data_IF_135008509414
#
_entry.id   IF_135008509414
#
_cell.length_a   1.000
_cell.length_b   1.000
_cell.length_c   1.000
_cell.angle_alpha   90.00
_cell.angle_beta   90.00
_cell.angle_gamma   90.00
#
_symmetry.space_group_name_H-M   'P 1'
#
loop_
_entity.id
_entity.type
_entity.pdbx_description
1 polymer ?
#
# COMPACT_ATOMS: atom_id res chain seq x y z
N UNK A 1 -5.70 22.47 -71.38
CA UNK A 1 -6.88 21.29 -70.64
C UNK A 1 -6.04 21.26 -69.35
N UNK A 2 -6.79 21.81 -68.05
CA UNK A 2 -6.49 21.55 -67.00
C UNK A 2 -7.68 20.25 -66.50
N UNK A 3 -6.68 19.06 -65.49
CA UNK A 3 -6.96 18.30 -65.03
C UNK A 3 -6.12 18.51 -63.46
N UNK A 4 -7.71 18.90 -62.62
CA UNK A 4 -7.32 19.14 -61.26
C UNK A 4 -6.86 17.91 -60.52
N UNK A 5 -5.85 18.23 -59.80
CA UNK A 5 -5.11 17.76 -58.82
C UNK A 5 -6.74 17.35 -57.39
N UNK A 6 -7.06 15.65 -57.16
CA UNK A 6 -7.75 15.48 -56.23
C UNK A 6 -7.37 15.13 -55.14
N UNK A 7 -6.64 16.21 -54.41
CA UNK A 7 -6.69 16.32 -52.92
C UNK A 7 -8.00 15.79 -52.04
N UNK A 8 -8.70 14.71 -52.02
CA UNK A 8 -9.68 14.96 -50.66
C UNK A 8 -9.52 13.13 -50.75
N UNK A 9 -8.84 12.94 -49.63
CA UNK A 9 -9.42 12.13 -48.24
C UNK A 9 -8.70 12.33 -47.50
N UNK A 10 -8.91 13.35 -46.81
CA UNK A 10 -8.13 13.71 -45.61
C UNK A 10 -9.51 14.06 -44.67
N UNK A 11 -9.96 13.25 -44.10
CA UNK A 11 -10.92 12.29 -42.69
C UNK A 11 -11.42 11.45 -42.46
N UNK A 12 -10.83 10.66 -42.11
CA UNK A 12 -11.49 8.83 -41.58
C UNK A 12 -10.42 9.15 -40.38
N UNK A 13 -10.66 9.92 -39.32
CA UNK A 13 -9.98 9.52 -38.22
C UNK A 13 -10.65 10.08 -36.99
N UNK A 14 -11.88 9.55 -36.65
CA UNK A 14 -12.74 9.90 -35.49
C UNK A 14 -14.26 9.01 -35.71
N UNK A 15 -14.01 8.03 -36.40
CA UNK A 15 -15.02 6.70 -36.55
C UNK A 15 -14.78 5.61 -36.84
N UNK A 16 -13.66 5.28 -36.51
CA UNK A 16 -13.35 3.85 -36.29
C UNK A 16 -14.24 2.93 -35.04
N UNK A 17 -15.04 2.11 -35.59
CA UNK A 17 -15.76 1.46 -34.19
C UNK A 17 -14.95 0.70 -33.42
N UNK A 18 -13.56 0.32 -33.64
CA UNK A 18 -12.86 -0.26 -33.06
C UNK A 18 -11.80 0.14 -32.29
N UNK A 19 -11.49 1.69 -32.53
CA UNK A 19 -10.89 2.65 -31.80
C UNK A 19 -12.10 3.20 -30.44
N UNK A 20 -13.39 2.86 -31.01
CA UNK A 20 -14.02 3.41 -30.03
C UNK A 20 -14.12 2.34 -28.75
N UNK A 21 -14.55 0.73 -29.98
CA UNK A 21 -14.27 -0.15 -28.34
C UNK A 21 -12.94 0.21 -27.58
N UNK A 22 -11.86 -0.06 -27.99
CA UNK A 22 -10.86 0.12 -27.32
C UNK A 22 -10.79 1.56 -26.49
N UNK A 23 -11.30 2.70 -26.23
CA UNK A 23 -10.56 3.25 -25.35
C UNK A 23 -12.20 3.56 -24.51
N UNK A 24 -13.83 2.85 -24.62
CA UNK A 24 -14.71 2.20 -23.74
C UNK A 24 -13.99 1.16 -22.75
N UNK A 25 -13.31 0.36 -23.25
CA UNK A 25 -12.53 -0.71 -22.38
C UNK A 25 -11.56 -0.06 -21.58
N UNK A 26 -10.61 0.99 -21.91
CA UNK A 26 -9.65 1.96 -21.14
C UNK A 26 -10.30 2.54 -19.92
N UNK A 27 -11.27 3.65 -20.67
CA UNK A 27 -12.62 4.01 -19.39
C UNK A 27 -13.00 3.01 -18.31
N UNK A 28 -13.43 2.05 -18.67
CA UNK A 28 -13.36 0.87 -17.53
C UNK A 28 -12.27 0.40 -16.77
N UNK A 29 -11.43 0.11 -17.47
CA UNK A 29 -9.79 -0.56 -16.56
C UNK A 29 -9.75 0.47 -15.70
N UNK A 30 -9.57 2.14 -16.16
CA UNK A 30 -9.34 2.94 -15.70
C UNK A 30 -10.10 3.28 -14.55
N UNK A 31 -11.33 3.20 -14.16
CA UNK A 31 -12.12 3.16 -13.25
C UNK A 31 -11.91 1.98 -12.01
N UNK A 32 -11.50 0.64 -12.80
CA UNK A 32 -11.18 -0.25 -12.01
C UNK A 32 -9.97 0.21 -11.42
N UNK A 33 -8.77 0.94 -11.63
CA UNK A 33 -7.75 1.50 -11.20
C UNK A 33 -7.90 2.07 -9.87
N UNK A 34 -8.97 3.15 -10.15
CA UNK A 34 -9.33 4.22 -9.42
C UNK A 34 -9.77 3.61 -7.99
N UNK A 35 -10.61 2.35 -8.66
CA UNK A 35 -11.18 1.67 -6.75
C UNK A 35 -10.36 0.74 -6.65
N UNK A 36 -9.34 -0.08 -7.05
CA UNK A 36 -8.09 -0.63 -6.49
C UNK A 36 -6.97 0.46 -5.96
N UNK A 37 -7.39 1.40 -6.34
CA UNK A 37 -5.98 2.61 -5.29
C UNK A 37 -6.83 3.05 -4.36
N UNK A 38 -8.25 2.91 -3.70
CA UNK A 38 -8.54 3.30 -2.54
C UNK A 38 -9.20 2.66 -1.70
N UNK A 39 -9.03 0.96 -2.12
CA UNK A 39 -8.64 -0.14 -1.39
C UNK A 39 -7.64 0.19 -1.17
N UNK A 40 -6.13 0.04 -1.77
CA UNK A 40 -4.87 0.06 -1.13
C UNK A 40 -5.17 0.51 -0.09
N UNK A 41 -5.46 1.98 -0.40
CA UNK A 41 -5.48 2.91 0.82
C UNK A 41 -5.97 2.60 1.94
N UNK A 42 -7.43 2.45 1.25
CA UNK A 42 -7.99 2.15 2.86
C UNK A 42 -7.47 0.71 4.13
N UNK A 43 -6.93 -0.35 3.13
CA UNK A 43 -6.23 -1.63 3.56
C UNK A 43 -4.69 -0.85 4.66
N UNK A 44 -4.33 -0.08 3.67
CA UNK A 44 -2.77 0.65 4.95
C UNK A 44 -3.28 1.42 5.74
N UNK A 45 -4.34 1.84 5.97
CA UNK A 45 -4.98 3.00 7.21
C UNK A 45 -5.65 2.23 8.31
N UNK A 46 -6.21 0.48 7.64
CA UNK A 46 -6.55 0.04 8.68
C UNK A 46 -5.07 -1.07 9.18
N UNK A 47 -4.11 -1.05 8.67
CA UNK A 47 -3.13 -1.42 9.23
C UNK A 47 -2.54 -0.67 10.34
N UNK A 48 -2.28 0.50 9.90
CA UNK A 48 -1.77 1.73 10.64
C UNK A 48 -2.52 1.66 12.03
N UNK A 49 -4.19 1.60 11.64
CA UNK A 49 -4.68 1.62 13.22
C UNK A 49 -4.39 0.37 14.08
N UNK A 50 -4.00 -0.86 13.32
CA UNK A 50 -3.94 -2.18 13.90
C UNK A 50 -2.36 -1.40 14.52
N UNK A 51 -1.29 -1.23 13.87
CA UNK A 51 -0.18 -1.06 14.06
C UNK A 51 -0.38 0.12 15.86
N UNK A 52 -0.84 0.86 15.88
CA UNK A 52 -1.14 1.83 16.89
C UNK A 52 -1.75 1.06 18.24
N UNK A 53 -2.83 0.19 17.69
CA UNK A 53 -3.56 -0.84 18.71
C UNK A 53 -2.02 -1.58 19.39
N UNK A 54 -1.45 -2.13 18.47
CA UNK A 54 -0.87 -3.72 19.46
C UNK A 54 0.66 -2.83 19.55
N UNK A 55 0.94 -1.62 19.18
CA UNK A 55 1.73 -0.50 20.59
C UNK A 55 1.33 -0.24 21.69
N UNK A 56 -0.08 0.06 21.74
CA UNK A 56 -0.72 0.62 23.08
C UNK A 56 -1.06 -0.68 23.97
N UNK A 57 -0.98 -1.46 23.36
CA UNK A 57 -1.05 -2.72 24.35
C UNK A 57 -0.12 -4.04 24.42
N UNK A 58 1.20 -3.49 23.88
CA UNK A 58 2.59 -4.05 23.76
C UNK A 58 2.28 -5.47 23.08
N UNK A 59 1.56 -5.68 22.06
CA UNK A 59 1.36 -7.07 21.72
C UNK A 59 2.57 -6.94 20.22
N UNK A 60 2.87 -8.34 20.15
CA UNK A 60 3.89 -8.57 19.28
C UNK A 60 3.63 -7.99 17.63
N UNK A 61 4.50 -7.10 17.12
CA UNK A 61 4.33 -6.60 15.90
C UNK A 61 4.15 -7.84 14.60
N UNK A 62 4.75 -8.82 14.58
CA UNK A 62 5.52 -10.39 14.04
C UNK A 62 4.39 -10.94 14.30
N UNK A 63 3.51 -10.90 13.39
CA UNK A 63 2.52 -13.12 13.67
C UNK A 63 2.37 -13.10 12.24
N UNK A 64 3.40 -14.28 12.04
CA UNK A 64 3.51 -15.39 10.98
C UNK A 64 2.16 -16.04 10.89
N UNK A 65 1.30 -16.35 11.90
CA UNK A 65 -0.10 -17.05 11.36
C UNK A 65 -0.62 -15.72 10.87
N UNK A 66 -1.17 -14.29 10.85
CA UNK A 66 -1.67 -13.94 9.82
C UNK A 66 -1.22 -13.51 8.32
N UNK A 67 0.27 -13.31 8.04
CA UNK A 67 0.67 -13.45 6.89
C UNK A 67 0.10 -14.98 6.23
N UNK A 68 0.03 -15.62 6.82
CA UNK A 68 0.20 -17.42 6.05
C UNK A 68 -1.64 -17.28 5.67
N UNK A 69 -2.55 -16.85 6.87
CA UNK A 69 -3.81 -16.75 6.88
C UNK A 69 -4.00 -15.94 5.23
N UNK A 70 -3.27 -14.49 4.91
CA UNK A 70 -3.81 -13.38 3.92
C UNK A 70 -3.31 -14.71 2.32
N UNK A 71 -2.09 -15.28 2.50
CA UNK A 71 -1.90 -15.59 1.55
C UNK A 71 -2.66 -16.78 0.97
N UNK A 72 -3.24 -17.43 1.65
CA UNK A 72 -3.80 -18.29 2.36
C UNK A 72 -5.69 -17.92 1.22
N UNK A 73 -6.00 -17.01 1.72
CA UNK A 73 -6.79 -16.49 1.22
C UNK A 73 -6.77 -16.10 -0.40
N UNK A 74 -5.38 -15.09 -0.49
CA UNK A 74 -5.56 -14.78 -2.28
C UNK A 74 -5.61 -15.91 -2.64
N UNK A 75 -4.35 -17.26 -2.35
CA UNK A 75 -4.56 -18.59 -3.45
C UNK A 75 -5.57 -19.18 -4.05
N UNK A 76 -7.04 -19.35 -2.57
CA UNK A 76 -8.18 -19.60 -3.10
C UNK A 76 -8.82 -19.08 -3.78
N UNK A 77 -8.75 -17.32 -3.80
CA UNK A 77 -9.48 -16.48 -4.62
C UNK A 77 -9.01 -16.41 -5.96
N UNK A 78 -7.58 -16.93 -6.30
CA UNK A 78 -6.99 -16.98 -7.45
C UNK A 78 -7.95 -18.42 -8.26
N UNK A 79 -7.72 -19.28 -7.14
CA UNK A 79 -8.13 -20.49 -8.28
C UNK A 79 -9.56 -20.23 -7.94
N UNK A 80 -10.42 -19.86 -7.39
CA UNK A 80 -11.88 -19.12 -7.44
C UNK A 80 -12.27 -18.75 -8.79
N UNK A 81 -10.99 -17.70 -9.02
CA UNK A 81 -11.58 -17.05 -10.30
C UNK A 81 -10.70 -17.34 -11.57
N UNK A 82 -10.12 -17.95 -11.50
CA UNK A 82 -9.06 -18.02 -12.82
C UNK A 82 -8.18 -17.38 -12.87
N UNK A 83 -7.47 -17.11 -12.05
CA UNK A 83 -6.30 -15.97 -11.83
C UNK A 83 -5.12 -16.97 -11.41
N UNK A 84 -4.03 -15.87 -11.95
CA UNK A 84 -2.55 -16.66 -11.29
C UNK A 84 -2.24 -16.42 -10.06
N UNK A 85 -2.09 -17.86 -9.21
CA UNK A 85 -1.75 -17.99 -8.11
C UNK A 85 -0.30 -17.36 -7.94
N UNK A 86 0.57 -17.58 -8.92
CA UNK A 86 1.80 -17.05 -8.82
C UNK A 86 1.53 -15.07 -8.80
N UNK A 87 1.20 -14.73 -9.03
CA UNK A 87 0.41 -13.51 -9.68
C UNK A 87 -0.08 -12.98 -8.02
N UNK A 88 -1.29 -13.27 -7.93
CA UNK A 88 -1.54 -13.32 -6.28
C UNK A 88 -0.91 -13.05 -5.23
N UNK A 89 0.08 -14.07 -5.09
CA UNK A 89 0.97 -14.27 -4.07
C UNK A 89 1.87 -13.06 -4.24
N UNK A 90 2.60 -12.99 -5.06
CA UNK A 90 3.86 -11.89 -5.22
C UNK A 90 3.33 -10.50 -5.13
N UNK A 91 1.53 -10.01 -5.17
CA UNK A 91 1.16 -9.00 -5.21
C UNK A 91 0.66 -9.10 -3.83
N UNK A 92 0.19 -9.84 -2.77
CA UNK A 92 0.08 -9.85 -1.37
C UNK A 92 1.34 -9.88 -0.66
N UNK A 93 2.43 -10.63 -1.23
CA UNK A 93 4.03 -10.47 -0.55
C UNK A 93 4.52 -8.42 -0.48
N UNK A 94 4.37 -8.16 -1.75
CA UNK A 94 4.03 -6.37 -1.86
C UNK A 94 3.27 -5.82 -1.41
N UNK A 95 1.98 -6.09 -1.17
CA UNK A 95 1.46 -5.31 0.11
C UNK A 95 1.39 -5.42 1.44
N UNK A 96 1.52 -6.76 1.84
CA UNK A 96 2.35 -7.07 3.19
C UNK A 96 3.73 -6.19 3.58
N UNK A 97 4.71 -6.41 2.29
CA UNK A 97 5.99 -5.45 2.95
C UNK A 97 5.63 -4.15 2.93
N UNK A 98 5.00 -3.78 2.31
CA UNK A 98 4.46 -2.57 2.49
C UNK A 98 3.97 -1.72 3.54
N UNK A 99 3.30 -3.11 3.95
CA UNK A 99 2.68 -2.79 5.62
C UNK A 99 2.91 -2.76 6.52
N UNK A 100 4.42 -3.25 6.62
CA UNK A 100 5.34 -3.84 7.67
C UNK A 100 6.38 -2.54 7.46
N UNK A 101 6.53 -2.25 6.46
CA UNK A 101 6.97 -0.79 6.36
C UNK A 101 6.97 0.54 6.99
N UNK A 102 5.40 0.92 7.09
CA UNK A 102 4.36 1.88 7.31
C UNK A 102 4.51 1.35 8.75
N UNK A 103 4.42 0.18 9.62
CA UNK A 103 3.89 -0.16 11.12
C UNK A 103 5.67 0.17 11.40
N UNK A 104 6.87 0.00 11.02
CA UNK A 104 8.18 0.50 11.36
C UNK A 104 8.22 1.87 11.44
N UNK A 105 7.48 2.40 10.74
CA UNK A 105 7.58 4.23 10.87
C UNK A 105 6.94 4.87 11.83
N UNK A 106 5.78 3.93 12.31
CA UNK A 106 4.97 4.55 13.13
C UNK A 106 5.49 4.42 14.66
N UNK A 107 6.23 3.36 15.07
CA UNK A 107 7.33 2.82 15.73
C UNK A 107 8.42 3.62 15.71
N UNK A 108 9.16 3.69 14.80
CA UNK A 108 10.54 4.26 15.02
C UNK A 108 10.63 5.68 15.19
N UNK A 109 9.31 6.24 14.80
CA UNK A 109 9.12 7.84 15.07
C UNK A 109 9.00 8.50 16.58
N UNK A 110 8.39 7.41 17.39
CA UNK A 110 8.24 7.81 18.75
C UNK A 110 9.26 7.37 19.70
N UNK A 111 10.31 6.48 19.17
CA UNK A 111 11.54 6.30 19.96
C UNK A 111 12.09 7.55 20.00
N UNK A 112 12.12 8.20 18.80
CA UNK A 112 12.65 9.45 19.01
C UNK A 112 12.62 10.42 19.56
N UNK A 113 11.20 10.76 19.51
CA UNK A 113 10.44 11.60 20.53
C UNK A 113 10.54 11.17 22.18
N UNK A 114 10.49 10.06 22.56
CA UNK A 114 10.61 9.79 23.79
C UNK A 114 12.00 10.18 24.47
N UNK A 115 13.25 9.30 23.49
CA UNK A 115 14.05 9.79 23.85
C UNK A 115 15.02 11.34 23.92
N UNK A 116 13.80 12.11 23.21
CA UNK A 116 13.80 13.60 23.49
C UNK A 116 13.14 14.52 24.82
N UNK A 117 12.15 13.71 25.81
CA UNK A 117 11.47 14.04 26.51
C UNK A 117 12.27 13.71 28.09
N UNK A 118 12.93 12.91 28.06
CA UNK A 118 13.56 12.40 29.46
C UNK A 118 14.71 12.97 29.76
N UNK A 119 15.48 13.62 29.23
CA UNK A 119 16.22 14.38 29.94
C UNK A 119 15.83 15.76 31.30
N UNK A 120 15.60 15.10 31.79
CA UNK A 120 15.52 15.92 33.40
C UNK A 120 17.23 15.62 33.69
N UNK A 121 17.83 16.40 34.11
CA UNK A 121 19.38 16.92 34.56
C UNK A 121 19.37 16.75 36.13
N UNK A 122 18.31 17.09 36.96
CA UNK A 122 18.59 17.10 38.21
C UNK A 122 18.20 15.81 39.28
N UNK A 123 19.02 14.94 39.29
CA UNK A 123 19.14 13.63 40.46
C UNK A 123 20.59 13.59 40.55
N UNK A 124 21.36 14.08 41.27
CA UNK A 124 22.88 14.19 42.12
C UNK A 124 22.21 12.92 42.75
N UNK A 125 22.78 11.85 43.19
CA UNK A 125 23.11 11.11 44.83
C UNK A 125 23.92 12.06 45.46
N UNK A 126 23.30 12.37 46.65
CA UNK A 126 24.57 13.14 47.71
C UNK A 126 24.75 11.95 48.63
N UNK A 127 26.11 11.48 48.35
CA UNK A 127 26.58 10.48 49.06
C UNK A 127 27.07 11.54 50.36
N UNK A 128 26.54 10.73 51.53
CA UNK A 128 27.18 11.31 53.40
C UNK A 128 28.05 10.37 53.54
N UNK A 129 29.18 10.44 52.93
CA UNK A 129 30.16 9.52 53.78
C UNK A 129 30.07 10.03 55.55
N UNK A 130 30.00 9.11 56.51
CA UNK A 130 29.81 8.99 57.62
C UNK A 130 30.92 7.54 58.25
N UNK A 131 32.16 8.13 58.49
CA UNK A 131 33.03 7.47 59.40
C UNK A 131 32.94 7.52 60.63
N UNK A 132 32.75 6.04 61.73
CA UNK A 132 33.75 5.75 62.75
C UNK A 132 33.06 3.93 63.39
#
# INVERSE_FOLDING_TARGET
>A
MTRSTNINSRAQGGDDPTARELEALRTELDGIDDRLLEDVRARIEVCTRIAELKRRHAIPVMQPRRVGAVHEHAHRFAIEHDLSTDFLHALYDLMISETCRVEDLIVGTETSQRAGHDRDPARHPSAVASAD
#
